data_IF_164556567520
#
_entry.id   IF_164556567520
#
_cell.length_a   1.000
_cell.length_b   1.000
_cell.length_c   1.000
_cell.angle_alpha   90.00
_cell.angle_beta   90.00
_cell.angle_gamma   90.00
#
_symmetry.space_group_name_H-M   'P 1'
#
loop_
_entity.id
_entity.type
_entity.pdbx_description
1 polymer ?
#
# COMPACT_ATOMS: atom_id res chain seq x y z
N UNK A 1 -3.77 -8.09 -35.86
CA UNK A 1 -2.54 -8.09 -34.95
C UNK A 1 -3.05 -8.77 -33.71
N UNK A 2 -2.57 -9.80 -33.28
CA UNK A 2 -2.63 -10.62 -32.27
C UNK A 2 -2.11 -10.02 -31.21
N UNK A 3 -2.80 -9.49 -29.85
CA UNK A 3 -1.65 -8.95 -29.02
C UNK A 3 -2.01 -10.28 -28.31
N UNK A 4 -0.92 -10.96 -28.54
CA UNK A 4 -0.75 -12.43 -27.75
C UNK A 4 -0.27 -11.76 -26.15
N UNK A 5 -1.26 -12.25 -25.37
CA UNK A 5 -1.09 -12.24 -23.73
C UNK A 5 -0.37 -13.35 -22.96
N UNK A 6 0.76 -12.84 -23.20
CA UNK A 6 2.01 -13.26 -22.41
C UNK A 6 1.97 -13.53 -21.25
N UNK A 7 1.80 -14.45 -20.12
CA UNK A 7 1.42 -14.39 -19.01
C UNK A 7 2.97 -14.48 -18.53
N UNK A 8 4.13 -14.27 -18.91
CA UNK A 8 4.98 -13.74 -18.48
C UNK A 8 5.76 -12.89 -19.26
N UNK A 9 6.19 -11.50 -19.09
CA UNK A 9 7.05 -10.59 -19.37
C UNK A 9 8.24 -10.99 -19.84
N UNK A 10 8.71 -10.81 -21.29
CA UNK A 10 10.20 -11.24 -21.59
C UNK A 10 10.54 -10.16 -22.17
N UNK A 11 12.22 -9.80 -21.39
CA UNK A 11 13.04 -8.34 -22.41
C UNK A 11 13.26 -8.69 -23.95
N UNK A 12 13.29 -7.95 -24.31
CA UNK A 12 12.92 -8.15 -25.90
C UNK A 12 14.26 -7.56 -26.25
N UNK A 13 14.22 -7.98 -27.99
CA UNK A 13 15.93 -7.56 -28.68
C UNK A 13 16.33 -6.19 -27.94
N UNK A 14 15.77 -5.38 -28.14
CA UNK A 14 15.91 -3.71 -27.91
C UNK A 14 16.22 -3.67 -25.75
N UNK A 15 16.33 -4.60 -25.64
CA UNK A 15 16.61 -4.21 -24.12
C UNK A 15 15.41 -4.09 -23.04
N UNK A 16 14.32 -4.16 -23.69
CA UNK A 16 12.67 -3.14 -22.63
C UNK A 16 11.71 -4.41 -22.79
N UNK A 17 11.01 -3.60 -21.84
CA UNK A 17 9.69 -4.46 -21.94
C UNK A 17 8.45 -3.71 -22.57
N UNK A 18 7.74 -4.72 -23.14
CA UNK A 18 6.56 -4.34 -23.77
C UNK A 18 4.80 -4.37 -22.42
N UNK A 19 4.53 -4.17 -21.58
CA UNK A 19 3.52 -4.40 -21.11
C UNK A 19 2.26 -3.36 -21.14
N UNK A 20 1.26 -4.22 -21.41
CA UNK A 20 -0.05 -2.98 -21.42
C UNK A 20 -0.15 -2.22 -22.54
N UNK A 21 0.21 -2.17 -23.70
CA UNK A 21 1.20 -1.27 -24.91
C UNK A 21 1.96 0.17 -24.42
N UNK A 22 2.84 -0.58 -22.62
CA UNK A 22 3.72 0.64 -22.46
C UNK A 22 5.11 0.22 -22.27
N UNK A 23 6.08 1.17 -23.30
CA UNK A 23 7.14 0.39 -23.08
C UNK A 23 7.96 0.56 -21.70
N UNK A 24 8.80 0.09 -20.87
CA UNK A 24 9.89 -0.10 -19.37
C UNK A 24 10.83 -0.38 -20.06
N UNK A 25 12.17 0.34 -19.26
CA UNK A 25 13.49 -0.51 -19.50
C UNK A 25 13.39 -1.18 -18.60
N UNK A 26 12.95 -1.21 -17.31
CA UNK A 26 13.45 -2.46 -16.28
C UNK A 26 11.58 -2.58 -15.64
N UNK A 27 11.82 -4.06 -15.26
CA UNK A 27 10.33 -5.07 -14.98
C UNK A 27 9.93 -4.81 -13.61
N UNK A 28 11.51 -4.91 -12.41
CA UNK A 28 11.14 -4.68 -11.07
C UNK A 28 11.96 -3.26 -11.10
N UNK A 29 11.84 -2.54 -10.17
CA UNK A 29 12.41 -1.20 -9.74
C UNK A 29 11.83 -0.84 -8.56
N UNK A 30 12.72 0.61 -8.58
CA UNK A 30 12.36 1.28 -6.36
C UNK A 30 10.83 1.61 -6.55
N UNK A 31 10.12 2.09 -6.06
CA UNK A 31 8.85 3.10 -6.35
C UNK A 31 9.07 4.41 -7.05
N UNK A 32 10.28 4.95 -6.76
CA UNK A 32 10.30 6.28 -7.31
C UNK A 32 10.16 5.76 -8.86
N UNK A 33 11.24 4.81 -9.65
CA UNK A 33 11.32 4.14 -10.30
C UNK A 33 9.97 3.30 -11.26
N UNK A 34 9.20 3.16 -10.44
CA UNK A 34 7.79 2.88 -10.79
C UNK A 34 6.88 4.12 -11.31
N UNK A 35 6.63 4.79 -10.19
CA UNK A 35 6.30 6.25 -10.37
C UNK A 35 6.32 7.33 -11.67
N UNK A 36 7.75 7.21 -12.08
CA UNK A 36 8.50 7.86 -13.20
C UNK A 36 8.20 6.92 -14.52
N UNK A 37 7.86 5.62 -14.65
CA UNK A 37 7.33 4.92 -15.75
C UNK A 37 8.76 4.22 -16.00
N UNK A 38 9.66 4.36 -15.24
CA UNK A 38 11.52 3.58 -15.84
C UNK A 38 10.89 2.22 -15.61
N UNK A 39 10.22 1.43 -14.21
CA UNK A 39 10.40 0.33 -14.26
C UNK A 39 8.59 -0.10 -14.16
N UNK A 40 8.19 -1.42 -14.57
CA UNK A 40 6.59 -1.78 -14.29
C UNK A 40 6.03 -2.08 -13.08
N UNK A 41 6.93 -2.61 -12.08
CA UNK A 41 6.69 -2.66 -10.67
C UNK A 41 7.66 -3.15 -10.21
N UNK A 42 7.06 -2.64 -8.65
CA UNK A 42 8.41 -2.77 -7.63
C UNK A 42 8.52 -4.29 -7.51
N UNK A 43 9.88 -4.83 -6.24
CA UNK A 43 9.77 -6.40 -6.28
C UNK A 43 8.58 -6.76 -5.61
N UNK A 44 8.14 -5.64 -4.72
CA UNK A 44 6.23 -6.30 -3.90
C UNK A 44 5.36 -5.96 -4.98
N UNK A 45 5.51 -6.57 -6.01
CA UNK A 45 4.38 -6.30 -7.26
C UNK A 45 3.55 -5.11 -7.06
N UNK A 46 3.79 -3.99 -6.68
CA UNK A 46 3.30 -2.60 -6.83
C UNK A 46 3.29 -2.36 -7.99
N UNK A 47 2.40 -1.81 -8.35
CA UNK A 47 2.42 -1.23 -10.18
C UNK A 47 2.36 0.70 -9.29
N UNK A 48 2.57 1.45 -10.96
CA UNK A 48 2.18 2.89 -10.58
C UNK A 48 0.76 3.00 -9.85
N UNK A 49 -0.83 2.47 -10.01
CA UNK A 49 -1.79 2.64 -10.02
C UNK A 49 -2.12 2.23 -8.01
N UNK A 50 -0.95 1.59 -8.07
CA UNK A 50 -0.85 0.75 -6.09
C UNK A 50 -0.65 1.66 -5.41
N UNK A 51 0.32 2.96 -5.99
CA UNK A 51 1.13 3.80 -5.54
C UNK A 51 0.80 5.20 -4.78
N UNK A 52 1.07 6.18 -3.86
CA UNK A 52 0.43 7.31 -4.14
C UNK A 52 1.31 8.69 -3.59
N UNK A 53 1.69 9.49 -3.93
CA UNK A 53 2.43 10.54 -3.23
C UNK A 53 1.78 11.23 -2.01
N UNK A 54 2.30 10.90 -0.90
CA UNK A 54 1.85 11.83 0.59
C UNK A 54 2.26 13.06 0.25
N UNK A 55 1.26 13.88 1.79
CA UNK A 55 1.60 15.38 1.47
C UNK A 55 3.39 15.74 1.98
N UNK A 56 4.35 14.84 2.34
CA UNK A 56 5.67 14.72 2.29
C UNK A 56 6.36 15.06 1.20
N UNK A 57 6.39 14.31 -0.06
CA UNK A 57 6.31 13.76 -1.21
C UNK A 57 6.81 12.40 -1.13
N UNK A 58 6.67 11.46 -0.12
CA UNK A 58 7.34 10.32 -0.60
C UNK A 58 5.94 9.28 -1.20
N UNK A 59 6.30 8.47 -2.44
CA UNK A 59 5.81 7.53 -2.75
C UNK A 59 5.19 6.34 -1.16
N UNK A 60 4.47 6.56 -1.48
CA UNK A 60 3.83 5.09 -0.57
C UNK A 60 2.75 4.16 -1.14
N UNK A 61 2.47 2.98 -0.41
CA UNK A 61 1.49 2.03 -0.96
C UNK A 61 0.01 2.63 -0.76
N UNK A 62 -0.86 2.75 -1.65
CA UNK A 62 -1.94 3.23 -1.66
C UNK A 62 -3.26 2.50 -0.43
N UNK A 63 -3.09 1.30 -0.74
CA UNK A 63 -3.80 0.47 0.52
C UNK A 63 -3.51 0.85 1.60
N UNK A 64 -2.21 0.87 2.32
CA UNK A 64 -1.77 0.95 3.71
C UNK A 64 -1.78 2.17 4.19
N UNK A 65 -1.76 2.90 3.22
CA UNK A 65 -1.97 4.35 3.26
C UNK A 65 -3.58 4.45 4.15
N UNK A 66 -4.57 4.01 3.31
CA UNK A 66 -6.04 4.14 3.13
C UNK A 66 -6.28 3.39 4.64
N UNK A 67 -5.85 2.37 4.78
CA UNK A 67 -6.55 1.54 6.16
C UNK A 67 -5.69 2.10 7.41
N UNK A 68 -4.13 2.54 7.05
CA UNK A 68 -4.14 3.22 8.60
C UNK A 68 -4.86 4.22 8.81
N UNK A 69 -5.11 5.11 7.76
CA UNK A 69 -6.02 6.26 7.99
C UNK A 69 -7.16 5.87 8.70
N UNK A 70 -7.86 4.64 8.01
CA UNK A 70 -9.24 4.47 8.33
C UNK A 70 -9.01 3.54 9.55
N UNK A 71 -8.39 2.56 10.16
CA UNK A 71 -8.53 1.78 11.45
C UNK A 71 -7.49 2.04 12.64
N UNK A 72 -7.19 3.48 13.06
CA UNK A 72 -6.36 3.88 13.74
C UNK A 72 -6.22 3.12 15.01
N UNK A 73 -5.36 2.24 14.24
CA UNK A 73 -5.28 0.96 15.30
C UNK A 73 -4.82 1.46 16.81
N UNK A 74 -3.78 2.00 16.71
CA UNK A 74 -3.07 2.33 17.87
C UNK A 74 -3.97 3.19 18.74
N UNK A 75 -4.27 4.24 18.43
CA UNK A 75 -5.75 4.68 19.16
C UNK A 75 -7.19 3.79 19.81
N UNK A 76 -7.17 2.92 18.68
CA UNK A 76 -8.46 1.65 19.18
C UNK A 76 -8.15 0.78 19.91
N UNK A 77 -7.12 0.66 20.21
CA UNK A 77 -5.89 -0.08 21.45
C UNK A 77 -5.67 0.67 22.41
N UNK A 78 -6.01 1.88 22.73
CA UNK A 78 -5.89 3.03 23.94
C UNK A 78 -4.29 3.48 23.81
N UNK A 79 -3.63 3.14 22.71
CA UNK A 79 -2.29 4.18 22.72
C UNK A 79 -2.55 5.62 22.30
N UNK A 80 -1.80 6.22 22.92
CA UNK A 80 -1.90 7.78 22.75
C UNK A 80 -0.60 8.76 22.47
N UNK A 81 -0.37 9.63 21.83
CA UNK A 81 1.04 10.40 21.80
C UNK A 81 0.23 11.65 22.98
N UNK A 82 0.88 12.22 23.65
CA UNK A 82 0.72 13.75 24.49
C UNK A 82 2.38 15.08 24.41
N UNK A 83 2.03 15.75 23.58
CA UNK A 83 3.25 17.15 23.46
C UNK A 83 4.04 17.03 25.10
N UNK A 84 5.02 16.67 24.81
CA UNK A 84 6.02 16.80 26.19
C UNK A 84 6.53 15.48 26.85
N UNK A 85 5.78 15.04 26.34
CA UNK A 85 6.26 13.47 26.75
C UNK A 85 6.63 12.43 25.91
N UNK A 86 7.24 11.99 26.26
CA UNK A 86 8.79 10.67 25.68
C UNK A 86 7.76 9.81 25.66
N UNK A 87 7.53 8.79 24.12
CA UNK A 87 6.73 7.38 24.37
C UNK A 87 5.20 7.45 24.33
N UNK A 88 4.97 6.70 24.69
CA UNK A 88 3.10 5.92 24.39
C UNK A 88 2.52 6.44 25.88
N UNK A 89 1.10 6.87 25.88
CA UNK A 89 0.47 7.66 26.76
C UNK A 89 -0.86 6.20 26.42
N UNK A 90 -0.60 5.14 27.31
CA UNK A 90 -1.82 4.29 27.31
C UNK A 90 -3.17 4.56 28.34
N UNK A 91 -4.45 4.84 27.91
CA UNK A 91 -5.62 4.84 27.90
C UNK A 91 -6.32 3.81 28.23
N UNK A 92 -7.42 4.29 29.26
CA UNK A 92 -8.37 2.75 29.42
C UNK A 92 -9.71 3.13 27.80
N UNK A 93 -9.78 2.55 26.82
CA UNK A 93 -10.70 1.90 26.14
C UNK A 93 -11.66 1.59 26.83
N UNK A 94 -13.37 2.41 26.87
CA UNK A 94 -14.08 0.95 27.28
C UNK A 94 -14.86 0.69 26.40
N UNK A 95 -14.34 -0.76 26.86
CA UNK A 95 -14.76 -2.28 26.19
C UNK A 95 -16.11 -1.75 26.44
N UNK A 96 -17.02 -1.34 25.06
CA UNK A 96 -18.84 -1.99 25.42
C UNK A 96 -18.54 -3.68 24.95
N UNK A 97 -18.96 -3.99 26.55
CA UNK A 97 -19.55 -5.34 26.89
C UNK A 97 -20.91 -5.64 25.75
N UNK A 98 -20.87 -6.16 24.41
CA UNK A 98 -22.13 -6.50 24.33
C UNK A 98 -22.58 -7.25 25.14
N UNK A 99 -23.28 -6.91 25.64
CA UNK A 99 -24.90 -8.09 26.59
C UNK A 99 -25.30 -9.17 25.18
N UNK A 100 -24.37 -10.39 25.54
CA UNK A 100 -25.21 -11.41 24.50
C UNK A 100 -26.47 -11.38 25.58
N UNK A 101 -27.54 -10.81 24.73
CA UNK A 101 -28.56 -11.55 25.08
C UNK A 101 -28.89 -12.63 24.59
N UNK A 102 -28.78 -13.60 25.83
CA UNK A 102 -29.27 -15.60 25.43
C UNK A 102 -30.51 -14.93 25.12
N UNK A 103 -31.10 -15.73 23.83
CA UNK A 103 -32.66 -15.75 22.99
C UNK A 103 -32.32 -17.06 24.25
N UNK A 104 -33.32 -17.21 24.87
CA UNK A 104 -33.97 -18.90 25.27
C UNK A 104 -35.75 -18.78 25.05
N UNK A 105 -36.09 -18.94 23.49
CA UNK A 105 -37.08 -19.49 23.99
C UNK A 105 -37.30 -20.31 21.98
#
# INVERSE_FOLDING_TARGET
MYILHMKRPVRQADGCYYIEGKKYKELFGSREQVWNGTAYKTSGSLRKRDLVMNKWGRIVSADKFKTAKKERRLEKYGYFAKKGKFGYVKKSTRKNRSSKKNSEK
#
